data_IF_931779069379
#
_entry.id   IF_931779069379
#
_cell.length_a   1.000
_cell.length_b   1.000
_cell.length_c   1.000
_cell.angle_alpha   90.00
_cell.angle_beta   90.00
_cell.angle_gamma   90.00
#
_symmetry.space_group_name_H-M   'P 1'
#
loop_
_entity.id
_entity.type
_entity.pdbx_description
1 polymer ?
#
# COMPACT_ATOMS: atom_id res chain seq x y z
N UNK A 1 -1.88 -12.07 10.32
CA UNK A 1 -2.70 -11.40 10.03
C UNK A 1 -3.28 -11.61 8.59
N UNK A 2 -4.49 -12.48 8.63
CA UNK A 2 -4.93 -12.39 7.82
C UNK A 2 -6.10 -11.60 6.90
N UNK A 3 -5.73 -11.37 5.26
CA UNK A 3 -6.40 -9.92 5.31
C UNK A 3 -7.78 -10.79 4.64
N UNK A 4 -8.91 -9.53 5.13
CA UNK A 4 -10.33 -10.02 5.15
C UNK A 4 -10.98 -10.23 6.19
N UNK A 5 -10.50 -10.40 6.62
CA UNK A 5 -11.27 -11.22 8.52
C UNK A 5 -11.19 -9.69 9.06
N UNK A 6 -12.73 -9.41 8.95
CA UNK A 6 -13.31 -8.80 10.59
C UNK A 6 -12.32 -8.43 12.02
N UNK A 7 -12.41 -9.87 12.31
CA UNK A 7 -11.90 -9.93 13.76
C UNK A 7 -10.44 -9.28 13.30
N UNK A 8 -9.40 -9.81 12.44
CA UNK A 8 -8.14 -8.83 12.48
C UNK A 8 -7.71 -7.68 12.32
N UNK A 9 -9.18 -7.13 12.67
CA UNK A 9 -9.18 -5.40 12.36
C UNK A 9 -9.58 -4.98 10.63
N UNK A 10 -9.94 -3.47 11.29
CA UNK A 10 -10.81 -3.13 9.94
C UNK A 10 -10.48 -1.29 10.28
N UNK A 11 -10.87 -0.84 9.31
CA UNK A 11 -11.45 0.94 8.97
C UNK A 11 -13.01 0.61 8.77
N UNK A 12 -13.05 2.10 9.23
CA UNK A 12 -14.46 2.69 9.38
C UNK A 12 -14.54 3.65 8.84
N UNK A 13 -15.00 3.48 7.23
CA UNK A 13 -15.30 4.65 6.44
C UNK A 13 -16.66 5.14 6.61
N UNK A 14 -16.70 6.67 6.85
CA UNK A 14 -17.63 7.43 6.79
C UNK A 14 -18.08 8.47 5.82
N UNK A 15 -19.18 8.47 5.37
CA UNK A 15 -19.49 9.12 4.30
C UNK A 15 -19.22 10.99 4.57
N UNK A 16 -18.93 12.07 4.39
CA UNK A 16 -19.20 13.37 4.58
C UNK A 16 -20.30 13.75 4.98
N UNK A 17 -21.74 13.76 3.66
CA UNK A 17 -22.55 14.40 3.44
C UNK A 17 -23.51 13.83 4.43
N UNK A 18 -23.77 12.41 4.59
CA UNK A 18 -24.79 11.60 5.20
C UNK A 18 -24.68 11.03 6.06
N UNK A 19 -23.49 11.24 6.65
CA UNK A 19 -22.70 10.84 7.92
C UNK A 19 -22.95 9.17 7.97
N UNK A 20 -23.05 8.82 7.30
CA UNK A 20 -23.54 6.82 7.15
C UNK A 20 -21.62 5.87 6.84
N UNK A 21 -21.66 5.23 8.03
CA UNK A 21 -20.00 4.55 8.39
C UNK A 21 -20.59 2.98 8.06
N UNK A 22 -19.89 2.49 7.29
CA UNK A 22 -19.26 1.27 6.96
C UNK A 22 -18.07 0.69 7.98
N UNK A 23 -17.53 -0.71 8.09
CA UNK A 23 -16.97 -1.39 8.38
C UNK A 23 -16.03 -2.08 7.40
N UNK A 24 -14.84 -1.79 7.16
CA UNK A 24 -14.28 -2.39 5.91
C UNK A 24 -12.99 -3.31 6.18
N UNK A 25 -12.96 -4.63 6.18
CA UNK A 25 -11.84 -5.33 7.03
C UNK A 25 -10.42 -4.93 6.29
N UNK A 26 -9.40 -5.62 6.49
CA UNK A 26 -8.48 -4.59 6.27
C UNK A 26 -7.96 -5.79 5.15
N UNK A 27 -6.92 -5.30 3.87
CA UNK A 27 -7.48 -6.38 2.93
C UNK A 27 -6.19 -5.75 1.60
N UNK A 28 -5.60 -6.92 1.40
CA UNK A 28 -4.55 -6.71 0.52
C UNK A 28 -4.78 -6.01 -0.98
N UNK A 29 -6.02 -5.72 -1.55
CA UNK A 29 -5.95 -5.16 -2.36
C UNK A 29 -6.17 -3.58 -2.71
N UNK A 30 -4.79 -3.21 -2.42
CA UNK A 30 -4.41 -2.36 -2.66
C UNK A 30 -4.86 -0.51 -2.04
N UNK A 31 -5.62 -0.61 -1.12
CA UNK A 31 -6.27 0.32 -0.15
C UNK A 31 -5.60 1.26 0.50
N UNK A 32 -4.32 0.66 0.72
CA UNK A 32 -3.56 1.49 1.75
C UNK A 32 -4.12 1.19 3.05
N UNK A 33 -4.85 0.93 3.55
CA UNK A 33 -5.39 0.69 4.99
C UNK A 33 -5.14 -0.42 5.31
N UNK A 34 -4.83 -1.60 4.94
CA UNK A 34 -3.91 -2.75 5.70
C UNK A 34 -2.67 -2.57 5.85
N UNK A 35 -2.32 -2.92 7.37
CA UNK A 35 -0.94 -1.93 7.96
C UNK A 35 0.37 -3.06 7.35
N UNK A 36 -0.57 -4.31 7.23
CA UNK A 36 1.21 -5.50 7.23
C UNK A 36 1.02 -5.61 5.41
N UNK A 37 -0.11 -5.29 4.70
CA UNK A 37 0.05 -5.26 3.40
C UNK A 37 0.81 -3.98 2.55
N UNK A 38 0.43 -2.76 3.24
CA UNK A 38 0.57 -1.45 3.13
C UNK A 38 1.97 -1.25 3.22
N UNK A 39 2.64 -1.71 4.05
CA UNK A 39 4.00 -1.79 4.94
C UNK A 39 5.45 -2.65 3.80
N UNK A 40 4.43 -3.45 3.64
CA UNK A 40 5.51 -4.48 2.57
C UNK A 40 5.34 -3.52 1.14
N UNK A 41 4.21 -2.77 0.76
CA UNK A 41 4.27 -2.53 -0.38
C UNK A 41 4.97 -1.34 -0.46
N UNK A 42 5.21 -0.73 0.88
CA UNK A 42 6.12 0.97 0.72
C UNK A 42 7.60 0.22 0.94
N UNK A 43 7.93 -0.68 1.11
CA UNK A 43 9.05 -1.34 0.92
C UNK A 43 9.83 -1.60 -0.46
N UNK A 44 8.64 -2.32 -1.08
CA UNK A 44 9.20 -2.92 -2.37
C UNK A 44 9.38 -1.43 -3.42
N UNK A 45 8.27 -0.32 -2.91
CA UNK A 45 8.24 0.68 -3.76
C UNK A 45 9.63 1.85 -3.33
N UNK A 46 10.14 1.54 -2.12
CA UNK A 46 11.08 2.60 -1.32
C UNK A 46 12.41 1.63 -2.38
N UNK A 47 12.75 0.60 -2.50
CA UNK A 47 13.62 -0.22 -3.12
C UNK A 47 13.81 -0.09 -4.75
N UNK A 48 12.83 0.24 -5.42
CA UNK A 48 12.35 0.43 -6.68
C UNK A 48 12.68 1.96 -7.04
N UNK A 49 12.32 2.96 -5.57
CA UNK A 49 12.87 4.44 -6.13
C UNK A 49 14.33 4.47 -6.27
N UNK A 50 14.94 3.70 -4.67
CA UNK A 50 16.34 3.85 -4.95
C UNK A 50 17.13 3.06 -6.08
N UNK A 51 16.63 2.31 -6.25
CA UNK A 51 17.66 1.09 -7.69
C UNK A 51 17.06 1.91 -8.92
N UNK A 52 15.73 2.77 -9.42
CA UNK A 52 15.59 2.95 -10.50
C UNK A 52 14.76 4.05 -10.87
N UNK A 53 14.90 4.83 -10.06
CA UNK A 53 14.57 6.25 -9.66
C UNK A 53 15.67 7.31 -9.29
N UNK A 54 16.25 6.82 -8.48
CA UNK A 54 17.37 8.13 -7.49
C UNK A 54 18.95 7.52 -7.81
N UNK A 55 19.18 6.34 -8.53
CA UNK A 55 20.35 6.32 -9.06
C UNK A 55 20.28 6.87 -10.20
N UNK A 56 21.69 8.19 -10.11
CA UNK A 56 21.98 8.08 -11.77
C UNK A 56 22.85 7.39 -12.38
N UNK A 57 23.15 6.47 -12.04
CA UNK A 57 23.91 5.82 -13.20
C UNK A 57 22.61 4.54 -14.04
N UNK A 58 21.45 4.78 -13.67
CA UNK A 58 20.25 4.30 -14.54
C UNK A 58 20.34 3.98 -15.88
N UNK A 59 20.73 5.40 -16.80
CA UNK A 59 20.60 6.04 -17.82
C UNK A 59 21.97 5.87 -18.44
N UNK A 60 22.54 4.90 -18.73
CA UNK A 60 24.08 4.87 -19.00
C UNK A 60 24.74 3.14 -19.29
N UNK A 61 23.81 2.04 -19.40
CA UNK A 61 23.93 0.83 -19.51
C UNK A 61 23.99 0.20 -20.73
N UNK A 62 23.57 1.30 -21.62
CA UNK A 62 23.53 0.59 -23.40
C UNK A 62 25.11 1.18 -23.65
N UNK A 63 25.88 0.78 -23.61
CA UNK A 63 27.35 1.00 -24.30
C UNK A 63 27.34 -0.80 -24.79
N UNK A 64 27.01 -0.97 -25.78
CA UNK A 64 27.74 -2.35 -26.89
C UNK A 64 29.28 -1.82 -26.80
#
# INVERSE_FOLDING_TARGET
MSCGDLREGFARVRCPDCGHSLFVAFSCKQRGICPSCHQKRMLVTAINIAENVADPQTRCTGSR
#
